data_IF_482582043371
#
_entry.id   IF_482582043371
#
_cell.length_a   1.000
_cell.length_b   1.000
_cell.length_c   1.000
_cell.angle_alpha   90.00
_cell.angle_beta   90.00
_cell.angle_gamma   90.00
#
_symmetry.space_group_name_H-M   'P 1'
#
loop_
_entity.id
_entity.type
_entity.pdbx_description
1 polymer ?
#
# COMPACT_ATOMS: atom_id res chain seq x y z
N UNK A 1 46.82 52.23 7.51
CA UNK A 1 46.24 51.32 8.01
C UNK A 1 46.27 49.86 7.26
N UNK A 2 47.39 48.94 7.34
CA UNK A 2 47.77 48.16 6.72
C UNK A 2 46.53 47.19 6.17
N UNK A 3 46.42 47.03 4.77
CA UNK A 3 45.35 45.83 4.03
C UNK A 3 45.55 44.55 4.28
N UNK A 4 46.82 44.78 4.94
CA UNK A 4 46.66 42.89 5.38
C UNK A 4 45.96 42.53 6.50
N UNK A 5 45.53 43.67 7.39
CA UNK A 5 44.65 42.66 8.42
C UNK A 5 43.47 42.37 8.01
N UNK A 6 42.61 43.56 7.36
CA UNK A 6 41.39 43.25 6.72
C UNK A 6 41.15 42.06 6.25
N UNK A 7 42.07 41.46 5.24
CA UNK A 7 42.05 40.17 4.24
C UNK A 7 42.15 38.79 5.03
N UNK A 8 43.44 39.11 6.12
CA UNK A 8 43.12 38.06 7.28
C UNK A 8 41.88 38.13 8.08
N UNK A 9 41.35 38.99 8.54
CA UNK A 9 40.14 38.99 9.43
C UNK A 9 38.75 38.56 8.58
N UNK A 10 38.79 39.02 7.14
CA UNK A 10 37.77 38.31 6.39
C UNK A 10 37.82 36.97 5.81
N UNK A 11 39.38 36.40 6.04
CA UNK A 11 39.50 34.86 5.73
C UNK A 11 39.59 34.22 6.63
N UNK A 12 39.68 34.71 7.83
CA UNK A 12 39.50 33.92 8.91
C UNK A 12 37.87 33.92 9.21
N UNK A 13 37.30 34.47 9.48
CA UNK A 13 35.81 34.69 9.55
C UNK A 13 34.96 34.02 8.03
N UNK A 14 35.62 33.85 7.02
CA UNK A 14 34.94 32.86 6.00
C UNK A 14 35.42 31.39 6.51
N UNK A 15 36.42 31.01 6.76
CA UNK A 15 36.66 29.79 7.14
C UNK A 15 36.38 29.03 8.67
N UNK A 16 35.84 30.48 9.47
CA UNK A 16 34.96 29.82 10.50
C UNK A 16 33.84 29.61 10.55
N UNK A 17 32.93 30.49 9.38
CA UNK A 17 31.53 29.65 9.02
C UNK A 17 31.43 28.69 8.32
N UNK A 18 32.09 28.12 7.35
CA UNK A 18 32.83 27.01 6.36
C UNK A 18 32.59 25.99 7.29
N UNK A 19 33.22 26.51 8.89
CA UNK A 19 33.92 25.25 10.06
C UNK A 19 32.49 24.91 10.83
N UNK A 20 31.86 26.37 11.16
CA UNK A 20 30.31 25.57 11.52
C UNK A 20 29.58 25.63 11.01
N UNK A 21 29.22 25.29 9.55
CA UNK A 21 28.36 24.51 8.57
C UNK A 21 28.68 23.53 8.68
N UNK A 22 29.78 22.76 9.18
CA UNK A 22 30.06 21.33 9.53
C UNK A 22 30.12 20.65 10.32
N UNK A 23 30.20 21.57 11.65
CA UNK A 23 30.08 20.81 13.33
C UNK A 23 28.50 20.59 13.02
N UNK A 24 28.24 19.68 13.14
CA UNK A 24 26.72 18.82 13.51
C UNK A 24 27.10 18.08 15.15
N UNK A 25 25.71 18.75 15.99
CA UNK A 25 26.44 19.00 17.35
C UNK A 25 24.95 17.81 17.66
N UNK A 26 24.57 17.01 16.67
CA UNK A 26 23.39 15.74 16.69
C UNK A 26 23.94 14.62 16.04
N UNK A 27 25.06 14.32 15.50
CA UNK A 27 25.35 13.65 14.49
C UNK A 27 25.54 13.60 13.22
N UNK A 28 26.53 12.87 12.29
CA UNK A 28 26.83 12.95 10.80
C UNK A 28 25.71 12.39 10.19
N UNK A 29 24.52 13.14 9.52
CA UNK A 29 23.46 12.96 8.63
C UNK A 29 23.50 12.17 7.40
N UNK A 30 24.61 11.78 7.10
CA UNK A 30 25.52 11.46 6.22
C UNK A 30 25.49 9.37 6.42
N UNK A 31 25.43 9.25 7.22
CA UNK A 31 24.71 7.82 7.95
C UNK A 31 23.56 7.28 7.58
N UNK A 32 23.03 7.80 7.20
CA UNK A 32 21.26 7.32 7.05
C UNK A 32 20.96 7.54 6.00
N UNK A 33 21.65 7.84 4.96
CA UNK A 33 21.37 7.63 3.36
C UNK A 33 21.12 6.04 3.02
N UNK A 34 20.30 5.72 1.98
CA UNK A 34 19.90 4.64 1.96
C UNK A 34 21.07 4.29 1.36
N UNK A 35 21.08 2.87 0.70
CA UNK A 35 21.92 2.45 -0.76
C UNK A 35 20.82 2.56 -1.52
N UNK A 36 21.48 2.86 -3.31
CA UNK A 36 20.74 3.26 -3.66
C UNK A 36 19.43 1.56 -4.05
N UNK A 37 20.35 0.50 -3.35
CA UNK A 37 19.85 -0.66 -3.84
C UNK A 37 19.61 -1.86 -2.45
N UNK A 38 18.87 -1.17 -1.87
CA UNK A 38 18.36 -1.74 0.17
C UNK A 38 17.37 -2.63 -0.59
N UNK A 39 17.25 -3.57 -0.06
CA UNK A 39 16.26 -4.74 -0.20
C UNK A 39 14.43 -3.47 0.34
N UNK A 40 13.65 -4.27 -0.81
CA UNK A 40 12.24 -3.49 -0.73
C UNK A 40 11.81 -3.80 0.68
N UNK A 41 11.70 -2.42 1.31
CA UNK A 41 10.86 -2.01 2.49
C UNK A 41 9.43 -3.09 2.61
N UNK A 42 9.47 -4.00 4.07
CA UNK A 42 8.43 -4.70 4.15
C UNK A 42 7.56 -5.93 2.69
N UNK A 43 8.54 -6.41 2.33
CA UNK A 43 8.51 -7.21 0.94
C UNK A 43 8.04 -8.65 1.31
N UNK A 44 8.14 -8.85 2.68
CA UNK A 44 7.58 -10.14 2.99
C UNK A 44 6.48 -10.32 3.94
N UNK A 45 5.82 -9.32 4.28
CA UNK A 45 4.81 -9.15 5.28
C UNK A 45 3.19 -8.66 4.55
N UNK A 46 2.37 -9.34 4.92
CA UNK A 46 1.07 -9.70 4.47
C UNK A 46 0.71 -7.97 4.28
N UNK A 47 1.26 -7.38 3.81
CA UNK A 47 1.30 -5.96 3.47
C UNK A 47 0.24 -5.37 2.18
N UNK A 48 -1.25 -5.40 1.77
CA UNK A 48 -1.53 -5.03 0.46
C UNK A 48 -0.56 -3.57 -0.08
N UNK A 49 -0.26 -3.78 -1.45
CA UNK A 49 0.24 -3.37 -2.13
C UNK A 49 -0.10 -1.35 -2.04
N UNK A 50 -1.62 -1.25 -2.19
CA UNK A 50 -1.97 0.31 -1.68
C UNK A 50 -1.24 0.88 0.03
N UNK A 51 -0.95 -0.17 0.99
CA UNK A 51 -0.66 0.46 1.69
C UNK A 51 0.85 0.43 2.42
N UNK A 52 1.35 -0.53 1.35
CA UNK A 52 2.93 -0.33 1.35
C UNK A 52 3.36 0.81 0.47
N UNK A 53 2.69 1.51 -0.73
CA UNK A 53 3.30 2.07 -1.15
C UNK A 53 2.97 3.59 0.10
N UNK A 54 2.02 4.04 0.08
CA UNK A 54 1.63 4.98 1.25
C UNK A 54 2.61 4.80 2.41
N UNK A 55 3.27 3.68 2.70
CA UNK A 55 3.81 3.72 3.86
C UNK A 55 5.17 4.37 3.32
N UNK A 56 5.63 3.57 2.03
CA UNK A 56 7.12 3.96 1.62
C UNK A 56 7.32 5.79 1.26
N UNK A 57 5.95 5.96 0.57
CA UNK A 57 5.94 7.57 -0.10
C UNK A 57 6.13 8.23 0.67
N UNK A 58 4.98 8.26 1.90
CA UNK A 58 4.78 9.64 3.22
C UNK A 58 5.24 9.43 4.67
N UNK A 59 6.00 8.39 4.77
CA UNK A 59 6.79 7.54 6.23
C UNK A 59 7.61 7.03 6.23
N UNK A 60 8.64 6.62 5.61
CA UNK A 60 10.07 5.51 5.34
C UNK A 60 11.07 6.77 5.43
N UNK A 61 10.62 7.96 4.86
CA UNK A 61 11.48 8.91 4.82
C UNK A 61 11.85 9.57 6.09
N UNK A 62 11.44 9.38 7.04
CA UNK A 62 11.56 9.92 8.24
C UNK A 62 11.51 8.73 9.47
N UNK A 63 10.36 7.22 9.11
CA UNK A 63 10.34 6.10 9.70
C UNK A 63 11.04 4.75 9.27
N UNK A 64 12.25 4.88 8.57
CA UNK A 64 12.72 3.47 7.89
C UNK A 64 14.53 4.41 8.01
N UNK A 65 15.48 2.85 7.56
CA UNK A 65 16.51 3.67 7.39
C UNK A 65 17.13 4.16 5.78
N UNK A 66 16.22 4.09 5.34
CA UNK A 66 15.85 4.13 3.61
C UNK A 66 15.41 5.66 3.53
N UNK A 67 16.04 6.53 3.73
CA UNK A 67 16.17 8.18 4.34
C UNK A 67 16.39 8.87 2.74
N UNK A 68 15.18 9.05 2.19
CA UNK A 68 15.57 10.64 0.53
C UNK A 68 15.59 11.59 1.44
N UNK A 69 16.85 12.06 1.62
CA UNK A 69 17.59 13.61 2.05
C UNK A 69 17.34 14.46 1.04
N UNK A 70 16.15 15.80 1.00
CA UNK A 70 16.26 16.68 0.31
C UNK A 70 17.04 17.85 0.20
N UNK A 71 17.61 18.22 -0.95
CA UNK A 71 18.88 18.86 -0.64
C UNK A 71 19.28 20.13 0.42
N UNK A 72 18.52 20.78 1.10
CA UNK A 72 18.25 21.80 1.79
C UNK A 72 18.69 21.19 3.07
N UNK A 73 18.87 19.44 3.56
CA UNK A 73 19.32 19.20 4.51
C UNK A 73 20.54 19.09 4.83
N UNK A 74 21.49 19.59 4.15
CA UNK A 74 23.01 19.03 3.85
C UNK A 74 23.41 21.13 4.29
N UNK A 75 22.65 21.77 5.14
CA UNK A 75 22.59 23.24 5.50
C UNK A 75 21.80 23.26 7.09
N UNK A 76 22.80 23.66 7.39
CA UNK A 76 22.49 24.28 8.83
C UNK A 76 21.74 25.32 9.13
N UNK A 77 20.92 25.62 9.72
CA UNK A 77 19.86 24.63 10.97
C UNK A 77 19.33 23.12 10.36
N UNK A 78 18.79 23.39 8.99
CA UNK A 78 17.64 22.51 8.71
C UNK A 78 18.22 21.22 8.93
N UNK A 79 19.35 21.01 8.44
CA UNK A 79 20.44 19.58 8.88
C UNK A 79 20.16 19.33 9.92
N UNK A 80 20.32 19.88 11.11
CA UNK A 80 20.19 19.45 12.47
C UNK A 80 18.70 18.92 12.80
N UNK A 81 17.74 19.83 12.33
CA UNK A 81 16.14 19.99 13.10
C UNK A 81 15.73 18.38 12.53
N UNK A 82 16.34 18.35 11.00
CA UNK A 82 15.62 17.14 10.43
C UNK A 82 16.79 15.64 10.55
N UNK A 83 17.93 15.90 11.03
CA UNK A 83 18.44 15.00 11.40
C UNK A 83 17.61 14.32 13.38
N UNK A 84 17.58 15.14 14.37
CA UNK A 84 16.67 15.65 14.95
C UNK A 84 15.80 14.48 15.27
N UNK A 85 14.99 15.44 14.40
CA UNK A 85 13.18 14.77 14.00
C UNK A 85 13.46 13.30 13.75
N UNK A 86 14.22 12.97 12.43
CA UNK A 86 14.53 11.83 11.74
C UNK A 86 14.87 10.54 13.12
N UNK A 87 16.27 10.81 13.90
CA UNK A 87 16.54 10.35 15.31
C UNK A 87 15.49 10.00 16.44
N UNK A 88 14.62 10.94 16.67
CA UNK A 88 13.75 10.77 16.90
C UNK A 88 12.45 9.67 16.73
N UNK A 89 11.78 10.15 15.69
CA UNK A 89 11.08 9.63 14.76
C UNK A 89 11.06 7.94 14.72
N UNK A 90 12.30 7.59 14.69
CA UNK A 90 12.54 6.31 14.59
C UNK A 90 12.97 5.44 15.72
N UNK A 91 12.62 5.98 16.93
CA UNK A 91 12.67 5.57 18.17
C UNK A 91 10.98 5.09 18.57
N UNK A 92 9.88 5.50 17.88
CA UNK A 92 8.80 5.41 18.25
C UNK A 92 8.26 4.51 17.03
N UNK A 93 8.84 4.27 15.65
CA UNK A 93 8.76 3.49 14.54
C UNK A 93 9.97 3.62 14.03
N UNK A 94 10.40 2.34 13.30
CA UNK A 94 10.96 1.98 12.04
C UNK A 94 10.86 0.57 11.44
N UNK A 95 10.12 1.35 9.99
CA UNK A 95 9.85 0.18 8.89
C UNK A 95 10.87 -0.60 8.45
N UNK A 96 12.26 -0.33 8.51
CA UNK A 96 13.03 -1.23 8.05
C UNK A 96 13.43 -2.75 8.87
N UNK A 97 12.84 -2.05 10.13
CA UNK A 97 12.73 -3.25 11.49
C UNK A 97 11.40 -4.25 11.03
N UNK A 98 10.45 -4.09 10.08
CA UNK A 98 8.82 -4.83 10.41
C UNK A 98 8.79 -6.13 9.89
N UNK A 99 10.20 -6.46 9.04
CA UNK A 99 9.91 -7.80 8.70
C UNK A 99 10.55 -8.75 10.10
N UNK A 100 11.33 -7.98 11.05
CA UNK A 100 11.97 -8.85 12.59
C UNK A 100 10.86 -8.54 13.35
N UNK A 101 9.78 -7.89 13.31
CA UNK A 101 8.81 -7.56 14.41
C UNK A 101 7.36 -9.32 14.16
N UNK A 102 7.24 -9.97 15.51
CA UNK A 102 6.21 -10.26 15.89
C UNK A 102 4.97 -9.73 15.36
N UNK A 103 3.91 -10.98 15.12
CA UNK A 103 2.54 -10.49 14.06
C UNK A 103 1.87 -9.58 15.37
N UNK A 104 1.97 -9.58 16.66
CA UNK A 104 1.18 -8.60 17.92
C UNK A 104 1.97 -7.18 17.56
N UNK A 105 3.11 -7.53 17.48
CA UNK A 105 4.00 -5.85 17.45
C UNK A 105 3.56 -5.03 16.08
N UNK A 106 3.26 -6.08 14.98
CA UNK A 106 2.90 -5.46 13.90
C UNK A 106 1.95 -5.07 13.98
N UNK A 107 0.94 -5.48 14.70
CA UNK A 107 -0.27 -5.38 15.01
C UNK A 107 -0.24 -3.91 16.08
N UNK A 108 0.26 -3.62 16.96
CA UNK A 108 0.62 -2.83 18.02
C UNK A 108 0.88 -1.91 17.19
N UNK A 109 2.21 -1.64 15.93
CA UNK A 109 2.66 -0.79 15.25
C UNK A 109 1.34 0.26 14.61
N UNK A 110 1.11 -0.80 13.93
CA UNK A 110 -0.12 -0.65 12.85
C UNK A 110 -1.22 0.89 13.42
N UNK A 111 -1.98 -0.22 14.83
CA UNK A 111 -2.86 0.69 15.24
C UNK A 111 -2.44 2.19 15.92
N UNK A 112 -1.03 1.72 16.06
CA UNK A 112 -0.61 3.32 16.45
C UNK A 112 0.00 4.34 15.35
N UNK A 113 0.20 4.08 14.16
CA UNK A 113 0.10 4.74 12.85
C UNK A 113 -1.39 4.98 12.86
N UNK A 114 -2.37 4.47 13.01
CA UNK A 114 -3.81 5.07 12.90
C UNK A 114 -3.66 5.75 13.62
N UNK A 115 -3.20 5.63 14.72
CA UNK A 115 -4.12 6.59 15.60
C UNK A 115 -3.04 7.78 15.71
N UNK A 116 -1.71 8.16 15.48
CA UNK A 116 -1.01 8.60 15.28
C UNK A 116 -1.73 10.20 14.19
N UNK A 117 -1.86 9.52 12.85
CA UNK A 117 -2.28 9.89 11.16
C UNK A 117 -3.88 10.68 11.75
N UNK A 118 -4.94 9.79 12.23
CA UNK A 118 -5.98 10.33 12.65
C UNK A 118 -5.82 11.79 13.39
N UNK A 119 -5.43 11.38 14.72
CA UNK A 119 -5.06 12.84 15.66
C UNK A 119 -4.28 13.72 15.08
N UNK A 120 -3.86 13.89 13.89
CA UNK A 120 -3.07 14.64 13.26
C UNK A 120 -2.01 14.75 13.83
N UNK A 121 -1.52 14.08 15.17
CA UNK A 121 -0.09 14.12 15.38
C UNK A 121 1.34 13.86 14.64
N UNK A 122 1.11 12.95 13.55
CA UNK A 122 1.45 12.87 12.33
C UNK A 122 0.66 12.83 10.80
N UNK A 123 1.33 14.04 10.09
CA UNK A 123 2.33 14.88 10.04
C UNK A 123 2.07 15.88 11.08
N UNK A 124 2.98 16.32 11.42
CA UNK A 124 2.77 17.92 12.89
C UNK A 124 2.60 18.90 11.84
N UNK A 125 1.97 19.74 12.06
CA UNK A 125 0.95 21.26 11.50
C UNK A 125 2.26 21.97 10.99
N UNK A 126 3.44 22.06 11.71
CA UNK A 126 4.20 23.46 11.48
C UNK A 126 4.87 22.50 10.02
N UNK A 127 5.49 21.23 10.12
CA UNK A 127 5.81 20.20 8.87
C UNK A 127 5.14 20.61 7.96
N UNK A 128 3.74 20.06 7.79
CA UNK A 128 2.61 20.10 6.29
C UNK A 128 2.94 21.84 5.92
N UNK A 129 3.08 22.80 6.91
CA UNK A 129 3.26 24.35 6.17
C UNK A 129 4.17 24.52 5.45
N UNK A 130 5.02 23.40 5.51
CA UNK A 130 6.25 23.97 4.21
C UNK A 130 6.46 22.75 3.90
N UNK A 131 5.78 21.62 3.92
CA UNK A 131 6.19 20.15 3.31
C UNK A 131 4.10 19.52 2.79
N UNK A 132 3.95 20.56 2.16
CA UNK A 132 2.46 19.82 1.62
C UNK A 132 2.23 18.57 1.37
N UNK A 133 3.52 18.08 0.50
CA UNK A 133 3.11 17.09 -0.27
C UNK A 133 2.83 15.73 1.32
N UNK A 134 3.44 15.98 2.30
CA UNK A 134 3.46 14.86 3.32
C UNK A 134 2.02 15.20 4.29
N UNK A 135 1.19 15.44 3.66
CA UNK A 135 0.00 15.50 4.35
C UNK A 135 -0.71 14.59 4.09
N UNK A 136 -1.23 13.99 4.86
CA UNK A 136 -2.10 12.77 5.21
C UNK A 136 -3.38 12.57 4.77
N UNK A 137 -3.96 12.36 3.48
CA UNK A 137 -5.41 13.23 3.18
C UNK A 137 -6.42 11.97 3.53
N UNK A 138 -7.44 11.97 3.55
CA UNK A 138 -8.64 11.60 4.13
C UNK A 138 -8.57 9.69 3.34
N UNK A 139 -8.12 10.12 1.65
CA UNK A 139 -8.08 8.39 1.37
C UNK A 139 -6.80 7.82 1.73
N UNK A 140 -5.85 8.34 2.76
CA UNK A 140 -4.51 7.48 3.02
C UNK A 140 -4.70 7.20 4.51
N UNK A 141 -5.61 7.97 5.14
CA UNK A 141 -6.29 7.39 6.29
C UNK A 141 -7.36 6.12 6.26
N UNK A 142 -8.13 6.47 5.20
CA UNK A 142 -8.68 5.42 4.97
C UNK A 142 -8.14 4.22 3.98
N UNK A 143 -6.83 4.01 3.58
CA UNK A 143 -5.92 3.22 3.15
C UNK A 143 -5.43 2.32 4.62
N UNK A 144 -4.77 3.38 5.62
CA UNK A 144 -4.22 2.78 6.46
C UNK A 144 -5.08 2.19 7.65
N UNK A 145 -6.39 2.41 7.71
CA UNK A 145 -7.76 2.26 8.73
C UNK A 145 -8.16 0.89 7.84
N UNK A 146 -8.01 0.50 7.08
CA UNK A 146 -8.44 -0.36 6.20
C UNK A 146 -7.70 -1.47 6.28
N UNK A 147 -6.25 -1.32 5.95
CA UNK A 147 -4.96 -2.33 6.23
C UNK A 147 -5.16 -2.52 7.46
N UNK A 148 -4.95 -1.79 8.87
CA UNK A 148 -5.03 -2.16 10.18
C UNK A 148 -5.78 -2.89 10.96
N UNK A 149 -7.41 -3.19 10.30
CA UNK A 149 -8.50 -4.18 10.21
C UNK A 149 -7.85 -5.24 9.36
N UNK A 150 -7.72 -5.48 8.63
CA UNK A 150 -7.21 -6.48 7.66
C UNK A 150 -6.57 -7.39 8.70
N UNK A 151 -4.95 -6.37 9.31
CA UNK A 151 -4.29 -7.12 9.66
C UNK A 151 -4.33 -7.86 11.53
N UNK A 152 -5.25 -6.71 12.10
CA UNK A 152 -5.66 -6.96 13.41
C UNK A 152 -6.98 -8.86 13.28
N UNK A 153 -6.95 -9.23 12.00
CA UNK A 153 -7.80 -10.47 12.23
C UNK A 153 -9.66 -9.81 11.97
N UNK A 154 -9.83 -8.68 12.12
CA UNK A 154 -10.73 -7.83 12.30
C UNK A 154 -11.35 -7.75 10.36
N UNK A 155 -11.95 -8.80 10.15
CA UNK A 155 -12.86 -8.46 8.57
C UNK A 155 -14.18 -7.71 9.50
N UNK A 156 -14.06 -6.21 8.89
CA UNK A 156 -14.95 -5.38 9.30
C UNK A 156 -16.01 -5.96 8.11
N UNK A 157 -16.93 -5.90 8.53
CA UNK A 157 -18.85 -5.99 7.66
C UNK A 157 -18.32 -4.40 6.74
N UNK A 158 -18.89 -4.62 5.51
CA UNK A 158 -18.48 -4.25 4.75
C UNK A 158 -19.39 -2.64 4.97
N UNK A 159 -18.78 -1.34 4.79
CA UNK A 159 -19.44 -0.22 4.59
C UNK A 159 -20.00 -0.39 3.17
N UNK A 160 -21.34 -0.21 2.79
CA UNK A 160 -21.79 -0.24 1.25
C UNK A 160 -21.31 1.13 0.81
N UNK A 161 -20.30 1.54 -0.13
CA UNK A 161 -19.95 2.36 -0.40
C UNK A 161 -18.27 2.85 -0.67
N UNK A 162 -17.35 1.95 -0.77
CA UNK A 162 -15.96 1.74 -1.13
C UNK A 162 -16.12 1.32 -2.90
N UNK A 163 -15.79 1.97 -3.53
CA UNK A 163 -15.09 1.97 -4.70
C UNK A 163 -14.79 0.32 -5.15
N UNK A 164 -15.08 -0.60 -6.15
CA UNK A 164 -14.58 -1.56 -6.37
C UNK A 164 -12.82 -1.37 -6.70
N UNK A 165 -12.52 -2.45 -6.57
CA UNK A 165 -10.60 -2.14 -6.81
C UNK A 165 -10.67 -3.64 -7.02
N UNK A 166 -9.73 -3.39 -8.62
CA UNK A 166 -9.70 -4.91 -8.92
C UNK A 166 -8.35 -5.33 -8.51
N UNK A 167 -7.59 -4.44 -7.47
CA UNK A 167 -6.32 -5.41 -6.50
C UNK A 167 -6.37 -6.45 -5.89
N UNK A 168 -7.43 -5.45 -5.19
CA UNK A 168 -7.88 -6.84 -3.94
C UNK A 168 -8.70 -7.62 -4.65
N UNK A 169 -9.49 -7.67 -6.03
CA UNK A 169 -9.93 -8.69 -6.68
C UNK A 169 -9.39 -10.05 -7.01
N UNK A 170 -8.19 -9.56 -7.38
CA UNK A 170 -6.51 -10.55 -8.01
C UNK A 170 -6.26 -11.13 -6.91
N UNK A 171 -5.90 -10.23 -5.73
CA UNK A 171 -5.46 -11.49 -4.41
C UNK A 171 -6.71 -12.29 -4.28
N UNK A 172 -8.01 -11.73 -4.30
CA UNK A 172 -8.90 -12.69 -3.63
C UNK A 172 -9.14 -13.43 -5.04
N UNK A 173 -8.62 -13.42 -6.23
CA UNK A 173 -9.17 -14.47 -7.25
C UNK A 173 -8.00 -15.22 -6.87
N UNK A 174 -6.39 -15.00 -6.75
CA UNK A 174 -5.51 -15.94 -6.18
C UNK A 174 -5.52 -16.60 -5.28
N UNK A 175 -6.01 -16.66 -4.13
CA UNK A 175 -6.68 -17.47 -2.75
C UNK A 175 -7.79 -18.60 -3.05
N UNK A 176 -9.00 -17.99 -3.36
CA UNK A 176 -10.23 -18.80 -3.59
C UNK A 176 -10.26 -19.75 -4.83
N UNK A 177 -9.36 -19.00 -6.33
CA UNK A 177 -10.46 -18.85 -7.65
C UNK A 177 -9.32 -19.98 -8.31
N UNK A 178 -7.81 -19.99 -8.34
CA UNK A 178 -6.56 -20.60 -8.77
C UNK A 178 -6.80 -21.81 -9.10
N UNK A 179 -7.86 -22.57 -7.94
CA UNK A 179 -7.51 -24.12 -7.65
C UNK A 179 -8.58 -25.04 -8.57
N UNK A 180 -9.49 -24.23 -8.99
CA UNK A 180 -10.21 -24.13 -10.33
C UNK A 180 -10.38 -23.61 -11.09
N UNK A 181 -9.56 -22.25 -11.43
CA UNK A 181 -9.51 -21.54 -12.43
C UNK A 181 -8.51 -21.18 -13.01
N UNK A 182 -8.56 -20.82 -14.27
CA UNK A 182 -7.27 -20.25 -15.18
C UNK A 182 -7.67 -19.26 -16.08
N UNK A 183 -7.03 -18.54 -16.35
CA UNK A 183 -7.39 -17.28 -17.75
C UNK A 183 -7.45 -17.91 -19.12
N UNK A 184 -6.20 -18.95 -19.36
CA UNK A 184 -5.75 -19.56 -20.49
C UNK A 184 -6.07 -20.83 -20.56
N UNK A 185 -6.45 -21.96 -19.50
CA UNK A 185 -6.66 -23.02 -19.59
C UNK A 185 -7.74 -23.63 -18.48
N UNK A 186 -9.13 -24.77 -19.27
CA UNK A 186 -9.52 -25.30 -18.05
C UNK A 186 -9.03 -26.02 -17.42
N UNK A 187 -9.45 -26.13 -16.33
CA UNK A 187 -9.21 -26.90 -15.02
C UNK A 187 -10.47 -27.57 -14.77
N UNK A 188 -10.62 -27.89 -13.58
CA UNK A 188 -11.91 -28.52 -12.44
C UNK A 188 -13.00 -27.49 -13.01
N UNK A 189 -12.80 -26.22 -13.18
CA UNK A 189 -13.87 -24.83 -13.45
C UNK A 189 -13.25 -24.93 -15.44
N UNK A 190 -14.10 -24.01 -16.22
CA UNK A 190 -14.05 -23.52 -17.29
C UNK A 190 -12.67 -22.15 -17.42
N UNK A 191 -11.71 -21.57 -18.43
CA UNK A 191 -11.12 -20.36 -18.35
C UNK A 191 -11.66 -19.40 -18.43
N UNK A 192 -10.98 -18.75 -17.48
CA UNK A 192 -11.99 -17.36 -17.03
C UNK A 192 -11.59 -15.77 -17.92
N UNK A 193 -10.72 -16.25 -19.40
CA UNK A 193 -9.87 -14.92 -19.95
C UNK A 193 -11.75 -14.33 -21.00
N UNK A 194 -11.62 -13.48 -20.78
CA UNK A 194 -12.75 -12.62 -21.15
C UNK A 194 -13.80 -13.26 -20.68
N UNK A 195 -14.31 -13.28 -19.48
CA UNK A 195 -15.52 -13.79 -19.17
C UNK A 195 -16.47 -12.50 -19.33
N UNK A 196 -15.76 -11.74 -18.62
CA UNK A 196 -17.00 -10.25 -18.93
C UNK A 196 -17.67 -10.30 -20.31
N UNK A 197 -19.07 -10.23 -20.16
CA UNK A 197 -19.92 -10.18 -21.42
C UNK A 197 -20.16 -11.16 -22.13
N UNK A 198 -19.32 -12.49 -21.73
CA UNK A 198 -19.74 -13.70 -22.53
C UNK A 198 -20.75 -14.67 -22.03
N UNK A 199 -21.37 -15.62 -22.62
CA UNK A 199 -22.36 -16.14 -22.09
C UNK A 199 -21.84 -17.24 -21.73
N UNK A 200 -22.70 -17.74 -20.57
CA UNK A 200 -22.57 -18.78 -19.50
C UNK A 200 -23.07 -20.04 -20.54
N UNK A 201 -21.89 -21.07 -20.36
CA UNK A 201 -21.91 -22.04 -21.03
C UNK A 201 -20.83 -22.26 -22.11
N UNK A 202 -20.06 -21.20 -22.71
CA UNK A 202 -19.57 -21.22 -23.79
C UNK A 202 -18.11 -20.56 -23.88
N UNK A 203 -17.10 -21.25 -22.95
CA UNK A 203 -15.28 -21.64 -23.02
C UNK A 203 -15.71 -22.85 -23.65
N UNK A 204 -14.37 -22.56 -24.70
CA UNK A 204 -14.04 -23.71 -25.57
C UNK A 204 -13.64 -24.93 -24.95
N UNK A 205 -14.19 -26.05 -25.31
CA UNK A 205 -13.25 -27.95 -25.13
C UNK A 205 -13.88 -27.90 -23.18
N UNK A 206 -14.96 -27.15 -22.80
CA UNK A 206 -15.53 -27.12 -21.05
C UNK A 206 -16.50 -28.02 -21.01
N UNK A 207 -16.65 -29.03 -20.26
CA UNK A 207 -17.72 -29.82 -20.38
C UNK A 207 -18.57 -29.53 -19.04
N UNK A 208 -19.52 -27.96 -19.68
CA UNK A 208 -20.48 -27.77 -18.66
C UNK A 208 -21.85 -28.81 -18.45
N UNK A 209 -22.31 -27.96 -17.27
CA UNK A 209 -23.13 -28.81 -16.56
C UNK A 209 -24.88 -28.40 -17.83
N UNK A 210 -25.72 -29.46 -17.65
CA UNK A 210 -26.76 -29.49 -18.67
C UNK A 210 -27.91 -27.70 -18.30
N UNK A 211 -27.76 -27.62 -16.96
CA UNK A 211 -28.26 -26.11 -16.60
C UNK A 211 -27.41 -25.57 -17.10
N UNK A 212 -25.84 -24.94 -16.94
CA UNK A 212 -25.52 -23.68 -17.05
C UNK A 212 -25.36 -23.59 -18.55
N UNK A 213 -25.71 -24.55 -19.44
CA UNK A 213 -25.17 -24.43 -20.90
C UNK A 213 -26.55 -23.49 -21.36
N UNK A 214 -27.97 -24.19 -20.75
CA UNK A 214 -28.88 -23.64 -20.93
C UNK A 214 -29.64 -22.48 -20.46
N UNK A 215 -28.66 -22.04 -19.33
CA UNK A 215 -28.85 -21.10 -18.91
C UNK A 215 -29.36 -19.53 -19.74
N UNK A 216 -28.32 -19.79 -20.32
CA UNK A 216 -28.18 -18.24 -21.76
C UNK A 216 -27.75 -17.19 -20.97
N UNK A 217 -27.05 -17.20 -19.78
CA UNK A 217 -26.70 -16.29 -19.10
C UNK A 217 -25.62 -14.86 -19.91
N UNK A 218 -25.76 -13.46 -19.55
CA UNK A 218 -24.58 -12.74 -20.33
C UNK A 218 -23.59 -12.18 -19.01
N UNK A 219 -22.33 -12.67 -19.24
CA UNK A 219 -21.86 -12.33 -17.80
C UNK A 219 -21.25 -10.51 -17.81
N UNK A 220 -22.28 -9.91 -16.94
CA UNK A 220 -22.34 -8.59 -17.00
C UNK A 220 -22.22 -8.55 -14.93
N UNK A 221 -21.98 -7.46 -14.28
CA UNK A 221 -21.40 -6.96 -12.97
C UNK A 221 -22.84 -7.85 -12.15
N UNK A 222 -24.09 -7.68 -12.45
CA UNK A 222 -25.10 -7.90 -11.86
C UNK A 222 -25.14 -9.36 -11.90
N UNK A 223 -25.11 -9.96 -13.05
CA UNK A 223 -25.11 -11.34 -13.14
C UNK A 223 -24.12 -12.03 -12.45
N UNK A 224 -22.84 -11.49 -12.08
CA UNK A 224 -21.97 -12.24 -11.82
C UNK A 224 -22.07 -11.80 -10.48
N UNK A 225 -22.28 -10.61 -9.88
CA UNK A 225 -22.30 -10.44 -8.34
C UNK A 225 -23.82 -11.82 -8.26
N UNK A 226 -24.55 -11.76 -8.69
CA UNK A 226 -25.84 -12.94 -7.87
C UNK A 226 -25.27 -14.07 -8.36
N UNK A 227 -24.56 -14.37 -9.36
CA UNK A 227 -23.54 -15.61 -9.56
C UNK A 227 -22.84 -16.24 -8.12
N UNK A 228 -21.85 -15.18 -8.18
CA UNK A 228 -20.26 -15.58 -7.04
C UNK A 228 -21.36 -15.53 -5.65
N UNK A 229 -23.12 -14.75 -5.77
CA UNK A 229 -23.14 -14.37 -4.30
C UNK A 229 -23.83 -16.05 -4.11
N UNK A 230 -24.50 -16.63 -5.10
CA UNK A 230 -25.32 -17.90 -5.28
C UNK A 230 -25.56 -19.08 -6.43
N UNK A 231 -24.23 -19.71 -6.53
CA UNK A 231 -24.69 -20.52 -7.93
C UNK A 231 -25.71 -21.10 -7.78
N UNK A 232 -26.29 -22.09 -7.10
CA UNK A 232 -27.42 -22.82 -7.05
C UNK A 232 -28.70 -21.94 -6.70
N UNK A 233 -28.71 -21.20 -6.51
CA UNK A 233 -30.11 -19.96 -6.43
C UNK A 233 -30.35 -19.37 -8.10
N UNK A 234 -29.26 -18.65 -8.50
CA UNK A 234 -29.04 -18.19 -10.00
C UNK A 234 -29.33 -19.93 -11.13
N UNK A 235 -29.03 -20.32 -11.02
CA UNK A 235 -28.69 -21.84 -12.19
C UNK A 235 -28.88 -23.12 -11.18
N UNK A 236 -29.89 -23.95 -10.86
CA UNK A 236 -30.22 -25.11 -10.21
C UNK A 236 -29.17 -25.77 -11.01
N UNK A 237 -28.90 -27.30 -10.27
CA UNK A 237 -28.29 -27.81 -10.67
C UNK A 237 -26.82 -27.36 -11.67
N UNK A 238 -26.28 -26.94 -11.15
CA UNK A 238 -24.85 -25.87 -11.80
C UNK A 238 -23.34 -27.14 -10.95
N UNK A 239 -22.40 -27.03 -11.79
CA UNK A 239 -21.53 -27.69 -10.96
C UNK A 239 -20.23 -26.86 -10.27
N UNK A 240 -20.51 -25.44 -9.95
CA UNK A 240 -19.88 -24.88 -9.43
C UNK A 240 -20.29 -24.70 -7.48
N UNK A 241 -19.77 -25.67 -7.15
CA UNK A 241 -19.87 -25.65 -5.36
C UNK A 241 -19.13 -24.72 -4.71
N UNK A 242 -19.03 -23.14 -5.19
CA UNK A 242 -18.30 -22.29 -4.61
C UNK A 242 -19.35 -20.78 -4.33
N UNK A 243 -19.31 -20.16 -3.56
CA UNK A 243 -19.93 -18.99 -3.44
C UNK A 243 -19.06 -18.04 -2.33
N UNK A 244 -19.13 -16.66 -2.61
CA UNK A 244 -18.54 -15.08 -2.03
C UNK A 244 -19.71 -14.50 -1.32
N UNK A 245 -19.76 -15.17 -0.07
CA UNK A 245 -20.82 -14.37 0.92
C UNK A 245 -20.67 -12.57 1.03
N UNK A 246 -19.62 -12.26 1.05
CA UNK A 246 -19.65 -10.98 0.99
C UNK A 246 -19.80 -9.83 0.13
N UNK A 247 -20.53 -8.95 -0.13
CA UNK A 247 -21.02 -8.29 -1.33
C UNK A 247 -19.80 -7.51 -1.63
N UNK A 248 -18.42 -7.00 -1.14
CA UNK A 248 -17.46 -6.27 -1.05
C UNK A 248 -16.43 -6.65 -1.69
N UNK A 249 -16.47 -8.13 -1.14
CA UNK A 249 -15.23 -9.39 -2.26
C UNK A 249 -15.74 -9.17 -3.28
N UNK A 250 -17.14 -9.94 -4.03
CA UNK A 250 -17.82 -10.01 -5.28
C UNK A 250 -17.30 -8.86 -5.72
N UNK A 251 -17.92 -7.46 -5.24
CA UNK A 251 -17.24 -6.16 -6.25
C UNK A 251 -15.85 -5.89 -6.41
N UNK A 252 -14.92 -6.06 -5.71
CA UNK A 252 -13.64 -6.39 -6.02
C UNK A 252 -12.97 -7.42 -6.80
N UNK A 253 -14.30 -8.90 -7.01
CA UNK A 253 -13.57 -9.72 -7.57
C UNK A 253 -14.08 -9.72 -9.80
N UNK A 254 -15.09 -8.71 -9.15
CA UNK A 254 -15.94 -8.32 -10.41
C UNK A 254 -15.48 -7.37 -11.31
N UNK A 255 -14.61 -6.61 -10.47
CA UNK A 255 -13.75 -5.44 -10.77
C UNK A 255 -12.56 -6.01 -11.24
N UNK A 256 -11.72 -6.99 -11.29
CA UNK A 256 -10.78 -7.87 -11.46
C UNK A 256 -11.18 -8.65 -12.67
N UNK A 257 -12.31 -9.46 -12.78
CA UNK A 257 -12.75 -10.23 -14.20
C UNK A 257 -12.85 -9.09 -14.81
N UNK A 258 -13.22 -7.88 -15.05
CA UNK A 258 -13.55 -7.14 -16.10
C UNK A 258 -12.16 -6.70 -16.59
N UNK A 259 -11.65 -6.36 -15.27
CA UNK A 259 -10.35 -5.65 -16.22
C UNK A 259 -9.34 -6.52 -17.30
N UNK A 260 -9.65 -7.97 -16.86
CA UNK A 260 -8.53 -9.49 -17.15
C UNK A 260 -9.51 -9.38 -18.65
N UNK A 261 -10.77 -9.14 -18.73
CA UNK A 261 -11.06 -8.74 -19.75
C UNK A 261 -11.28 -7.90 -21.16
N UNK A 262 -11.03 -6.54 -20.82
CA UNK A 262 -10.65 -5.94 -21.64
C UNK A 262 -9.07 -5.83 -22.48
N UNK A 263 -8.58 -6.96 -22.46
CA UNK A 263 -7.66 -7.28 -23.13
C UNK A 263 -7.66 -8.72 -23.93
#
# INVERSE_FOLDING_TARGET
MKPTLFSLVAATAFAFSLALAHAHPFGDAHLHAAPADGPPLMEHASVPNNARTLLIQKCADCHSENTHSPWYSNFAPASWLMERDIVEGRKHMNLSSWDSLTPDQQQTLIAKIVQQTHSGAMSPLQYRLIHWNARITDADQQTLTTWARSAGGESTNSSTGSPANADLGRALYQRRCIGCHSFDRNLEGPQLSRIYGRVSGTAPNFGYSDALKKAHITWTEETLDRWLADPDALVPGNNMEFHVTKPDERRNLIAFLKQISAH
#
